data_IF_817147067838
#
_entry.id   IF_817147067838
#
_cell.length_a   1.000
_cell.length_b   1.000
_cell.length_c   1.000
_cell.angle_alpha   90.00
_cell.angle_beta   90.00
_cell.angle_gamma   90.00
#
_symmetry.space_group_name_H-M   'P 1'
#
loop_
_entity.id
_entity.type
_entity.pdbx_description
1 polymer ?
#
# COMPACT_ATOMS: atom_id res chain seq x y z
N UNK A 1 -1.56 9.93 18.33
CA UNK A 1 -2.73 8.38 18.97
C UNK A 1 -1.46 7.20 18.92
N UNK A 2 -1.37 6.93 20.06
CA UNK A 2 -1.15 5.39 19.83
C UNK A 2 -1.38 4.28 19.41
N UNK A 3 -0.26 3.62 18.55
CA UNK A 3 -0.85 2.69 17.50
C UNK A 3 -0.99 1.23 18.66
N UNK A 4 -1.05 0.49 18.56
CA UNK A 4 -1.10 -1.02 18.72
C UNK A 4 0.16 -1.40 19.51
N UNK A 5 0.17 -2.00 20.53
CA UNK A 5 1.35 -2.76 20.67
C UNK A 5 1.17 -3.91 20.47
N UNK A 6 2.51 -4.52 20.49
CA UNK A 6 3.05 -6.36 19.88
C UNK A 6 1.81 -7.23 20.69
N UNK A 7 1.10 -7.02 21.89
CA UNK A 7 0.73 -7.67 22.68
C UNK A 7 -0.61 -7.46 22.18
N UNK A 8 -1.34 -6.74 21.59
CA UNK A 8 -2.77 -6.08 21.04
C UNK A 8 -2.65 -6.65 19.45
N UNK A 9 -1.93 -7.65 19.15
CA UNK A 9 -1.80 -8.10 17.81
C UNK A 9 -1.77 -9.36 17.89
N UNK A 10 -2.90 -10.30 16.80
CA UNK A 10 -3.07 -11.93 16.56
C UNK A 10 -3.25 -11.69 14.99
N UNK A 11 -3.07 -13.31 14.53
CA UNK A 11 -3.07 -13.32 13.27
C UNK A 11 -4.83 -13.42 12.97
N UNK A 12 -5.04 -13.10 11.77
CA UNK A 12 -5.85 -13.08 10.91
C UNK A 12 -6.93 -10.99 11.13
N UNK A 13 -6.24 -10.35 12.19
CA UNK A 13 -6.40 -9.32 12.32
C UNK A 13 -6.12 -8.61 11.06
N UNK A 14 -7.07 -7.82 10.63
CA UNK A 14 -7.15 -6.90 9.40
C UNK A 14 -7.52 -5.15 9.22
N UNK A 15 -6.97 -4.33 8.47
CA UNK A 15 -8.13 -3.12 8.49
C UNK A 15 -7.69 -2.87 7.02
N UNK A 16 -8.61 -2.20 6.34
CA UNK A 16 -8.12 -1.50 5.24
C UNK A 16 -9.05 -0.14 4.73
N UNK A 17 -8.72 0.20 3.95
CA UNK A 17 -9.43 1.51 3.47
C UNK A 17 -9.56 1.87 1.59
N UNK A 18 -10.21 2.77 1.38
CA UNK A 18 -10.90 2.77 -0.17
C UNK A 18 -10.04 4.01 -0.19
N UNK A 19 -9.80 4.23 -1.42
CA UNK A 19 -8.88 5.51 -2.01
C UNK A 19 -9.78 5.74 -3.49
N UNK A 20 -9.98 7.08 -3.80
CA UNK A 20 -10.42 6.78 -5.39
C UNK A 20 -9.23 8.02 -5.90
N UNK A 21 -8.52 7.07 -7.01
CA UNK A 21 -7.38 7.79 -7.36
C UNK A 21 -7.57 8.74 -8.33
N UNK A 22 -7.23 9.85 -8.46
CA UNK A 22 -7.71 11.39 -9.30
C UNK A 22 -6.38 11.66 -9.79
N UNK A 23 -6.50 12.39 -10.58
CA UNK A 23 -5.68 13.32 -11.30
C UNK A 23 -4.44 14.30 -10.37
N UNK A 24 -5.23 14.42 -9.56
CA UNK A 24 -4.02 15.68 -8.23
C UNK A 24 -3.44 14.46 -7.97
N UNK A 25 -3.54 13.16 -7.68
CA UNK A 25 -2.85 12.18 -6.89
C UNK A 25 -1.67 11.94 -7.49
N UNK A 26 -1.35 11.33 -8.83
CA UNK A 26 -0.90 11.08 -9.96
C UNK A 26 0.50 12.43 -10.09
N UNK A 27 0.07 13.24 -9.98
CA UNK A 27 0.58 14.87 -10.03
C UNK A 27 1.14 15.14 -8.86
N UNK A 28 0.96 14.57 -7.63
CA UNK A 28 1.58 15.11 -6.77
C UNK A 28 2.64 13.61 -6.21
N UNK A 29 2.28 12.71 -6.62
CA UNK A 29 3.36 11.55 -6.87
C UNK A 29 4.67 11.56 -7.40
N UNK A 30 4.20 12.30 -8.74
CA UNK A 30 5.29 12.56 -9.64
C UNK A 30 6.12 13.70 -9.13
N UNK A 31 5.57 14.75 -8.89
CA UNK A 31 5.94 15.63 -8.17
C UNK A 31 7.04 15.63 -6.87
N UNK A 32 6.70 14.21 -5.77
CA UNK A 32 7.21 13.90 -4.74
C UNK A 32 7.92 13.26 -4.91
N UNK A 33 8.43 12.27 -6.10
CA UNK A 33 9.05 11.25 -6.18
C UNK A 33 9.91 11.21 -7.31
N UNK A 34 10.03 12.20 -8.25
CA UNK A 34 11.04 12.64 -9.52
C UNK A 34 10.34 11.51 -10.16
N UNK A 35 9.23 11.07 -10.46
CA UNK A 35 8.66 9.89 -11.59
C UNK A 35 7.65 10.25 -12.42
N UNK A 36 8.68 11.12 -13.38
CA UNK A 36 7.60 11.59 -14.52
C UNK A 36 7.31 11.04 -16.24
N UNK A 37 7.79 9.59 -15.67
CA UNK A 37 7.55 8.65 -17.17
C UNK A 37 6.06 9.34 -17.83
N UNK A 38 6.14 9.08 -18.78
CA UNK A 38 4.90 9.72 -20.03
C UNK A 38 3.76 8.34 -19.62
N UNK A 39 4.13 7.18 -19.32
CA UNK A 39 3.01 6.66 -19.06
C UNK A 39 2.03 6.77 -18.09
N UNK A 40 2.29 7.78 -16.99
CA UNK A 40 1.83 8.27 -15.87
C UNK A 40 1.14 9.72 -16.40
N UNK A 41 2.27 10.50 -17.02
CA UNK A 41 2.07 11.84 -17.40
C UNK A 41 0.87 12.42 -18.41
N UNK A 42 1.59 11.64 -19.52
CA UNK A 42 0.97 12.05 -20.96
C UNK A 42 0.13 10.93 -21.87
N UNK A 43 -1.01 11.36 -21.70
CA UNK A 43 -2.36 10.29 -22.42
C UNK A 43 -1.73 10.51 -23.94
N UNK A 44 -1.67 11.21 -24.31
CA UNK A 44 -1.06 11.15 -26.21
C UNK A 44 -0.08 9.74 -26.41
N UNK A 45 0.78 9.91 -25.20
CA UNK A 45 1.90 8.72 -25.35
C UNK A 45 1.06 7.56 -24.69
N UNK A 46 0.60 7.66 -23.63
CA UNK A 46 0.08 6.18 -22.88
C UNK A 46 -1.03 5.72 -24.06
N UNK A 47 -1.66 6.31 -24.71
CA UNK A 47 -2.56 5.86 -25.49
C UNK A 47 -2.08 4.84 -26.42
N UNK A 48 -0.41 5.38 -27.17
CA UNK A 48 0.03 4.14 -28.23
C UNK A 48 0.14 3.11 -27.12
N UNK A 49 0.59 2.93 -26.12
CA UNK A 49 1.15 1.45 -25.54
C UNK A 49 0.06 0.25 -25.16
N UNK A 50 0.35 -0.80 -24.78
CA UNK A 50 -0.56 -1.97 -24.30
C UNK A 50 -1.72 -1.72 -23.60
N UNK A 51 -1.18 -0.71 -22.82
CA UNK A 51 -2.27 -0.25 -21.63
C UNK A 51 -3.77 0.51 -22.44
N UNK A 52 -3.26 1.19 -23.73
CA UNK A 52 -4.41 2.53 -24.37
C UNK A 52 -4.59 3.51 -23.60
N UNK A 53 -3.90 4.00 -22.76
CA UNK A 53 -4.29 5.04 -21.54
C UNK A 53 -3.18 5.32 -20.48
N UNK A 54 -3.88 6.25 -19.81
CA UNK A 54 -2.60 6.34 -18.42
C UNK A 54 -2.69 5.19 -17.29
N UNK A 55 -1.50 4.96 -17.14
CA UNK A 55 -2.03 4.35 -15.61
C UNK A 55 -1.28 5.23 -14.70
N UNK A 56 -1.91 4.99 -13.15
CA UNK A 56 -0.79 5.01 -11.89
C UNK A 56 0.18 4.64 -11.55
N UNK A 57 1.28 5.31 -11.01
CA UNK A 57 2.28 4.67 -10.64
C UNK A 57 2.10 3.94 -9.40
N UNK A 58 2.74 2.64 -9.90
CA UNK A 58 2.66 1.16 -9.10
C UNK A 58 2.94 1.83 -7.78
N UNK A 59 3.86 2.19 -7.26
CA UNK A 59 4.46 2.96 -5.72
C UNK A 59 3.19 3.77 -5.35
N UNK A 60 2.62 4.73 -6.42
CA UNK A 60 1.47 5.35 -5.63
C UNK A 60 0.51 4.27 -4.99
N UNK A 61 0.00 3.44 -5.72
CA UNK A 61 -1.19 2.21 -5.06
C UNK A 61 0.06 1.46 -3.85
N UNK A 62 0.99 1.45 -3.87
CA UNK A 62 1.77 0.79 -2.97
C UNK A 62 1.52 1.88 -1.48
N UNK A 63 1.83 3.14 -1.97
CA UNK A 63 1.70 4.28 -0.38
C UNK A 63 0.09 4.28 0.22
N UNK A 64 -0.49 3.40 -0.66
CA UNK A 64 -2.10 3.24 0.54
C UNK A 64 -1.52 2.12 1.20
N UNK A 65 -1.01 1.39 0.75
CA UNK A 65 -1.09 0.29 1.94
C UNK A 65 -0.02 0.44 3.27
N UNK A 66 1.15 1.34 2.75
CA UNK A 66 1.67 1.90 4.03
C UNK A 66 1.35 2.76 4.71
N UNK A 67 0.14 4.01 4.81
CA UNK A 67 -0.53 4.21 5.33
C UNK A 67 -1.57 3.85 6.36
N UNK A 68 -2.11 2.15 5.39
CA UNK A 68 -2.71 1.65 6.77
C UNK A 68 -1.51 1.24 7.89
N UNK A 69 -0.33 0.50 7.42
CA UNK A 69 0.48 0.18 8.35
C UNK A 69 0.81 1.07 9.33
N UNK A 70 1.22 2.44 8.84
CA UNK A 70 1.66 3.41 10.05
C UNK A 70 0.35 4.53 10.29
N UNK A 71 -0.63 4.24 10.20
CA UNK A 71 -2.16 4.91 10.55
C UNK A 71 -2.81 4.21 11.56
N UNK A 72 -2.97 2.61 11.09
CA UNK A 72 -4.21 2.33 11.41
C UNK A 72 -3.62 0.21 12.45
N UNK A 73 -3.22 -0.51 11.73
CA UNK A 73 -3.07 -1.67 11.95
C UNK A 73 -0.82 -2.03 11.38
N UNK A 74 -0.68 -1.85 12.13
CA UNK A 74 -0.18 -1.90 14.00
C UNK A 74 -0.05 -0.14 14.13
N UNK A 75 -0.16 0.44 12.91
CA UNK A 75 -0.45 1.88 13.82
C UNK A 75 0.76 2.92 14.15
N UNK A 76 0.80 3.96 14.88
CA UNK A 76 1.45 4.90 14.97
C UNK A 76 2.70 4.45 15.99
N UNK A 77 3.82 4.42 15.53
CA UNK A 77 5.13 3.90 16.42
C UNK A 77 5.63 2.72 15.48
N UNK A 78 5.04 1.59 14.80
CA UNK A 78 5.32 1.06 13.68
C UNK A 78 6.99 1.22 12.89
N UNK A 79 7.73 0.19 12.62
CA UNK A 79 8.33 0.61 11.72
C UNK A 79 8.48 -0.32 10.69
N UNK A 80 8.57 0.20 9.49
CA UNK A 80 8.31 -0.58 8.13
C UNK A 80 9.86 -1.50 7.81
N UNK A 81 10.09 -2.53 7.70
CA UNK A 81 11.61 -2.77 7.46
C UNK A 81 11.33 -3.94 6.25
N UNK A 82 10.06 -4.13 5.55
CA UNK A 82 10.21 -5.03 4.23
C UNK A 82 9.13 -4.89 3.65
N UNK A 83 9.18 -5.03 2.13
CA UNK A 83 7.89 -5.10 2.05
C UNK A 83 7.94 -5.86 0.27
N UNK A 84 7.26 -6.60 -0.03
CA UNK A 84 7.56 -7.31 -1.32
C UNK A 84 6.16 -6.90 -1.90
N UNK A 85 6.78 -6.85 -3.64
CA UNK A 85 4.99 -6.07 -4.31
C UNK A 85 5.33 -6.66 -5.35
N UNK A 86 4.15 -7.16 -5.91
CA UNK A 86 3.90 -7.64 -7.35
C UNK A 86 2.89 -7.27 -8.05
N UNK A 87 2.79 -5.89 -8.74
CA UNK A 87 2.43 -5.38 -9.92
C UNK A 87 1.54 -6.29 -11.25
N UNK A 88 0.48 -6.46 -10.73
CA UNK A 88 -0.77 -7.26 -11.47
C UNK A 88 -1.27 -6.92 -12.42
N UNK A 89 -2.40 -5.97 -12.31
CA UNK A 89 -3.21 -4.95 -13.07
C UNK A 89 -2.98 -3.51 -12.80
N UNK A 90 -3.09 -2.84 -14.07
CA UNK A 90 -2.77 -1.16 -14.12
C UNK A 90 -4.05 -0.78 -13.02
N UNK A 91 -3.57 0.15 -12.42
CA UNK A 91 -4.76 0.98 -11.74
C UNK A 91 -4.55 2.55 -12.99
N UNK A 92 -5.97 2.99 -12.56
CA UNK A 92 -6.42 4.04 -13.49
C UNK A 92 -6.77 5.15 -12.79
N UNK A 93 -6.88 6.44 -13.08
CA UNK A 93 -7.32 7.85 -13.01
C UNK A 93 -8.76 7.22 -12.71
N UNK A 94 -9.58 7.49 -11.70
CA UNK A 94 -11.05 6.97 -11.53
C UNK A 94 -11.17 5.77 -10.72
N UNK A 95 -10.14 4.77 -10.89
CA UNK A 95 -10.05 3.47 -9.76
C UNK A 95 -10.35 3.72 -8.47
N UNK A 96 -11.13 3.07 -7.71
CA UNK A 96 -11.76 2.79 -6.43
C UNK A 96 -10.72 1.69 -5.87
N UNK A 97 -9.77 2.14 -5.44
CA UNK A 97 -8.68 0.83 -4.94
C UNK A 97 -8.89 0.96 -3.42
N UNK A 98 -9.36 -0.30 -2.98
CA UNK A 98 -9.54 -1.00 -1.34
C UNK A 98 -8.11 -1.32 -1.38
N UNK A 99 -7.36 -0.62 -0.21
CA UNK A 99 -5.71 -1.15 0.13
C UNK A 99 -6.11 -1.91 1.74
N UNK A 100 -5.20 -3.47 1.37
CA UNK A 100 -6.01 -4.28 2.87
C UNK A 100 -4.73 -4.46 3.30
N UNK A 101 -4.97 -4.77 4.55
CA UNK A 101 -3.51 -5.54 5.19
C UNK A 101 -4.08 -6.58 6.20
N UNK A 102 -3.48 -7.90 6.46
CA UNK A 102 -3.92 -8.40 7.72
C UNK A 102 -2.66 -9.00 7.90
N UNK A 103 -3.19 -9.62 9.49
CA UNK A 103 -1.25 -10.01 10.16
C UNK A 103 -1.38 -11.52 9.71
N UNK A 104 -0.99 -11.94 8.82
CA UNK A 104 -0.10 -13.04 8.95
C UNK A 104 0.70 -14.34 9.74
N UNK A 105 1.48 -13.53 10.58
CA UNK A 105 2.69 -13.73 11.49
C UNK A 105 3.00 -12.84 12.47
N UNK A 106 3.81 -13.41 14.02
CA UNK A 106 4.06 -12.49 15.06
C UNK A 106 5.05 -13.30 15.37
N UNK A 107 6.15 -12.60 15.05
CA UNK A 107 7.36 -13.30 16.14
C UNK A 107 7.73 -12.45 17.27
N UNK A 108 7.17 -12.53 18.70
CA UNK A 108 7.54 -12.12 19.57
C UNK A 108 8.31 -11.66 20.20
N UNK A 109 9.48 -12.73 19.46
CA UNK A 109 10.78 -12.79 20.23
C UNK A 109 11.41 -11.63 19.37
N UNK A 110 11.40 -11.60 18.19
CA UNK A 110 12.28 -10.10 17.19
C UNK A 110 10.83 -8.80 17.78
N UNK A 111 9.59 -9.14 18.30
CA UNK A 111 8.83 -8.07 18.16
C UNK A 111 8.49 -7.85 16.57
N UNK A 112 8.50 -8.43 15.53
CA UNK A 112 8.09 -8.52 14.19
C UNK A 112 7.21 -9.05 13.75
N UNK A 113 6.41 -8.37 12.98
CA UNK A 113 4.81 -8.69 12.09
C UNK A 113 5.11 -9.06 11.08
N UNK A 114 4.30 -9.85 10.14
CA UNK A 114 4.38 -10.09 8.71
C UNK A 114 3.16 -9.78 8.77
N UNK A 115 2.34 -9.16 7.23
CA UNK A 115 1.01 -8.65 7.11
C UNK A 115 1.32 -9.03 5.58
N UNK A 116 -0.16 -9.65 5.15
CA UNK A 116 -0.22 -9.82 3.79
C UNK A 116 -1.04 -8.48 3.33
N UNK A 117 -0.36 -8.07 2.14
CA UNK A 117 -1.00 -6.50 1.92
C UNK A 117 -1.57 -6.71 0.31
N UNK A 118 -2.46 -6.02 -0.39
CA UNK A 118 -3.12 -5.94 -1.31
C UNK A 118 -3.82 -4.47 -1.60
N UNK A 119 -3.82 -4.13 -2.67
CA UNK A 119 -4.42 -3.17 -3.51
C UNK A 119 -5.25 -3.51 -4.27
N UNK A 120 -6.90 -3.62 -4.16
CA UNK A 120 -7.99 -4.14 -4.87
C UNK A 120 -8.84 -3.64 -5.43
N UNK A 121 -8.85 -3.75 -6.87
CA UNK A 121 -10.07 -2.65 -7.91
C UNK A 121 -10.77 -4.10 -8.66
N UNK A 122 -12.47 -3.41 -8.21
CA UNK A 122 -13.11 -4.30 -8.65
C UNK A 122 -13.02 -5.73 -8.02
N UNK A 123 -12.97 -6.28 -7.35
CA UNK A 123 -12.75 -7.04 -6.25
C UNK A 123 -11.59 -7.91 -6.73
N UNK A 124 -10.74 -7.38 -7.37
CA UNK A 124 -9.18 -7.87 -8.11
C UNK A 124 -7.91 -7.13 -7.29
N UNK A 125 -6.71 -8.60 -7.54
CA UNK A 125 -5.66 -7.73 -6.69
C UNK A 125 -5.18 -7.06 -8.09
N UNK A 126 -4.71 -6.11 -7.74
CA UNK A 126 -4.18 -4.77 -9.02
C UNK A 126 -2.61 -5.14 -8.36
N UNK A 127 -2.18 -4.87 -6.90
CA UNK A 127 -0.80 -4.95 -6.24
C UNK A 127 -1.24 -5.49 -4.85
N UNK A 128 -0.17 -6.67 -4.68
CA UNK A 128 -0.02 -7.77 -3.85
C UNK A 128 1.64 -7.89 -3.05
N UNK A 129 1.33 -8.40 -2.01
CA UNK A 129 2.82 -8.76 -1.32
C UNK A 129 2.64 -8.50 0.36
N UNK A 130 3.87 -8.75 0.49
CA UNK A 130 4.16 -9.07 2.36
C UNK A 130 4.93 -8.26 2.78
N UNK A 131 4.31 -7.42 3.90
CA UNK A 131 5.00 -6.40 4.49
C UNK A 131 5.83 -7.17 5.77
N UNK A 132 7.09 -6.40 6.65
CA UNK A 132 7.59 -6.87 8.00
C UNK A 132 7.74 -5.44 8.31
N UNK A 133 7.07 -5.41 9.64
CA UNK A 133 7.38 -4.25 10.79
C UNK A 133 7.69 -4.49 11.98
N UNK A 134 8.16 -3.89 12.08
CA UNK A 134 8.63 -4.17 13.84
C UNK A 134 7.31 -3.30 14.50
N UNK A 135 7.50 -3.52 16.21
CA UNK A 135 6.33 -3.01 16.77
C UNK A 135 6.79 -3.23 18.18
N UNK A 136 6.28 -1.82 18.53
CA UNK A 136 6.76 -2.06 20.06
C UNK A 136 6.16 -2.99 21.12
N UNK A 137 6.84 -3.50 22.04
CA UNK A 137 6.16 -4.32 23.12
C UNK A 137 5.72 -3.20 23.91
N UNK A 138 4.27 -3.49 25.43
CA UNK A 138 3.79 -3.38 25.94
C UNK A 138 4.93 -3.00 27.33
N UNK A 139 5.51 -1.91 27.39
CA UNK A 139 5.94 -1.66 28.77
C UNK A 139 7.25 -1.35 28.28
N UNK A 140 7.52 -1.63 27.06
CA UNK A 140 8.92 -1.60 26.63
C UNK A 140 9.60 -0.84 25.96
#
# INVERSE_FOLDING_TARGET
MAGLRLEDLSVGQSAEKVHTVTEADITAFAAVSGDTNPLHMDEAYAATTAFKGRIAHGMLGASYISAILGNDLPGPGSVYLNQTLRFRRPIRIGDVVTARVSVAAIDAEKARVTLETQCLVDGKAAIDGEAVVMVERRGG
#
